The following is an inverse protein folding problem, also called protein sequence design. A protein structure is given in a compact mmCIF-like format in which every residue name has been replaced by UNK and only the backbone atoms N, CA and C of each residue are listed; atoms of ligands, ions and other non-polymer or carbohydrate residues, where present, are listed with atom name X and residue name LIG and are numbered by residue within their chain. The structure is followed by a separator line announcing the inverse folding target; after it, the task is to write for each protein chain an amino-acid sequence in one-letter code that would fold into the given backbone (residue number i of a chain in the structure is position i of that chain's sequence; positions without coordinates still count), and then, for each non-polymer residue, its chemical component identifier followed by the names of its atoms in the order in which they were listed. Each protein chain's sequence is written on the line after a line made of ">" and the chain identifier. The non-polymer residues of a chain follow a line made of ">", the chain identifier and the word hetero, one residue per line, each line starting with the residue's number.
data_IF_644278249553
#
_entry.id   IF_644278249553
#
_cell.length_a   1.000
_cell.length_b   1.000
_cell.length_c   1.000
_cell.angle_alpha   90.00
_cell.angle_beta   90.00
_cell.angle_gamma   90.00
#
_symmetry.space_group_name_H-M   'P 1'
#
loop_
_entity.id
_entity.type
_entity.pdbx_description
1 polymer ?
#
# COMPACT_ATOMS: atom_id res chain seq x y z
N UNK A 1 22.04 -13.68 30.73
CA UNK A 1 23.26 -12.79 29.52
C UNK A 1 21.94 -12.62 28.32
N UNK A 2 21.05 -13.05 27.90
CA UNK A 2 20.06 -12.43 26.97
C UNK A 2 19.43 -11.39 27.17
N UNK A 3 18.84 -11.14 28.56
CA UNK A 3 18.19 -10.18 28.91
C UNK A 3 19.12 -8.84 28.90
N UNK A 4 20.17 -8.56 29.05
CA UNK A 4 21.00 -7.95 29.34
C UNK A 4 21.34 -7.13 28.10
N UNK A 5 21.77 -8.25 26.62
CA UNK A 5 21.80 -8.00 25.30
C UNK A 5 20.32 -7.36 24.85
N UNK A 6 19.22 -7.94 25.14
CA UNK A 6 17.84 -7.38 24.25
C UNK A 6 17.96 -6.07 25.22
N UNK A 7 18.19 -5.62 26.04
CA UNK A 7 18.16 -4.41 26.95
C UNK A 7 19.07 -3.31 26.14
N UNK A 8 20.46 -3.97 25.82
CA UNK A 8 20.88 -2.60 24.98
C UNK A 8 21.12 -2.84 23.67
N UNK A 9 20.28 -3.67 23.17
CA UNK A 9 19.68 -3.27 22.08
C UNK A 9 18.72 -2.64 21.98
N UNK A 10 17.80 -2.89 22.75
CA UNK A 10 16.59 -2.11 22.66
C UNK A 10 16.77 -0.30 22.80
N UNK A 11 17.88 -0.11 23.48
CA UNK A 11 18.49 1.09 23.80
C UNK A 11 19.18 1.73 22.73
N UNK A 12 19.39 0.95 21.46
CA UNK A 12 19.73 1.12 20.31
C UNK A 12 21.64 1.00 20.32
N UNK A 13 22.29 0.37 21.18
CA UNK A 13 23.23 -0.04 21.06
C UNK A 13 23.86 -1.36 20.18
N UNK A 14 24.99 -0.51 19.70
CA UNK A 14 25.00 -1.71 18.24
C UNK A 14 25.24 -3.37 18.86
N UNK A 15 25.02 -4.43 18.78
CA UNK A 15 25.36 -5.25 19.22
C UNK A 15 26.12 -6.36 17.68
N UNK A 16 27.68 -6.85 18.03
CA UNK A 16 27.82 -7.43 17.17
C UNK A 16 27.19 -9.17 17.04
N UNK A 17 26.46 -9.17 16.60
CA UNK A 17 25.57 -10.38 16.49
C UNK A 17 26.70 -11.50 15.74
N UNK A 18 27.46 -11.37 15.16
CA UNK A 18 28.41 -11.81 14.36
C UNK A 18 29.32 -12.96 16.03
N UNK A 19 30.14 -11.97 16.46
CA UNK A 19 30.77 -12.70 17.60
C UNK A 19 29.78 -13.40 18.56
N UNK A 20 28.14 -12.65 18.58
CA UNK A 20 27.48 -13.59 19.66
C UNK A 20 27.42 -14.79 19.19
N UNK A 21 27.04 -14.88 17.97
CA UNK A 21 27.14 -16.26 17.13
C UNK A 21 27.88 -16.80 17.00
N UNK A 22 29.28 -16.90 17.00
CA UNK A 22 30.27 -17.18 16.78
C UNK A 22 29.99 -18.93 17.29
N UNK A 23 30.98 -19.95 16.49
CA UNK A 23 31.07 -21.26 16.95
C UNK A 23 29.14 -22.05 17.11
N UNK A 24 28.28 -21.19 16.93
CA UNK A 24 27.22 -21.96 16.96
C UNK A 24 26.25 -22.44 16.36
N UNK A 25 26.66 -22.47 15.23
CA UNK A 25 26.04 -22.79 13.71
C UNK A 25 24.97 -22.14 13.53
N UNK A 26 24.82 -20.23 13.63
CA UNK A 26 23.52 -20.22 13.53
C UNK A 26 23.31 -20.06 11.92
N UNK A 27 22.36 -20.13 11.52
CA UNK A 27 22.24 -19.64 9.92
C UNK A 27 20.92 -18.99 9.76
N UNK A 28 20.63 -18.45 8.58
CA UNK A 28 19.91 -17.75 7.70
C UNK A 28 18.93 -18.22 7.81
N UNK A 29 17.41 -18.03 8.20
CA UNK A 29 15.73 -18.70 8.28
C UNK A 29 14.95 -17.29 7.43
N UNK A 30 14.08 -18.14 6.61
CA UNK A 30 13.26 -17.14 5.99
C UNK A 30 12.09 -17.17 7.19
N UNK A 31 12.22 -15.84 7.51
CA UNK A 31 11.17 -14.90 8.35
C UNK A 31 9.55 -14.66 7.60
N UNK A 32 8.42 -14.81 8.20
CA UNK A 32 7.35 -14.31 7.74
C UNK A 32 7.68 -12.96 7.72
N UNK A 33 7.11 -12.29 6.28
CA UNK A 33 7.13 -10.82 5.99
C UNK A 33 6.43 -9.65 6.76
N UNK A 34 6.97 -8.80 6.98
CA UNK A 34 6.68 -7.91 8.03
C UNK A 34 5.30 -7.28 7.80
N UNK A 35 4.23 -7.53 8.44
CA UNK A 35 3.03 -6.93 8.90
C UNK A 35 2.55 -5.56 8.59
N UNK A 36 2.72 -5.44 7.28
CA UNK A 36 2.01 -3.65 6.99
C UNK A 36 0.85 -3.39 7.20
N UNK A 37 0.83 -2.40 7.58
CA UNK A 37 -0.25 -1.97 8.10
C UNK A 37 -0.89 -1.40 7.01
N UNK A 38 -2.04 -2.53 6.72
CA UNK A 38 -2.94 -2.24 5.52
C UNK A 38 -3.93 -1.00 5.54
N UNK A 39 -4.10 -0.10 5.04
CA UNK A 39 -4.74 1.15 4.68
C UNK A 39 -4.81 0.84 2.99
N UNK A 40 -5.61 1.41 2.82
CA UNK A 40 -6.21 1.93 1.37
C UNK A 40 -6.15 3.34 0.93
N UNK A 41 -4.75 3.04 -0.16
CA UNK A 41 -4.68 4.85 -0.64
C UNK A 41 -4.79 4.59 -1.97
N UNK A 42 -6.20 4.39 -2.35
CA UNK A 42 -6.37 4.18 -3.73
C UNK A 42 -7.19 5.81 -4.03
N UNK A 43 -7.70 6.07 -5.20
CA UNK A 43 -8.59 7.21 -4.98
C UNK A 43 -10.32 7.09 -4.69
N UNK A 44 -10.89 8.10 -3.59
CA UNK A 44 -12.24 7.58 -3.15
C UNK A 44 -12.69 7.08 -4.53
N UNK A 45 -13.90 5.72 -4.57
CA UNK A 45 -14.74 5.37 -5.39
C UNK A 45 -15.92 6.61 -5.14
N UNK A 46 -15.55 7.18 -6.41
CA UNK A 46 -16.85 7.70 -6.78
C UNK A 46 -17.31 7.14 -7.72
N UNK A 47 -18.79 6.95 -7.44
CA UNK A 47 -19.77 5.77 -8.00
C UNK A 47 -20.13 6.37 -9.15
N UNK A 48 -19.35 6.91 -10.45
CA UNK A 48 -19.19 6.64 -11.83
C UNK A 48 -20.47 6.17 -11.89
N UNK A 49 -21.87 6.41 -12.26
CA UNK A 49 -22.39 5.94 -13.62
C UNK A 49 -21.88 5.41 -15.16
N UNK A 50 -21.91 4.29 -15.11
CA UNK A 50 -21.56 3.94 -16.93
C UNK A 50 -22.04 5.06 -17.57
N UNK A 51 -21.35 5.85 -18.58
CA UNK A 51 -21.67 6.81 -19.30
C UNK A 51 -21.58 8.30 -18.87
N UNK A 52 -21.49 8.35 -17.45
CA UNK A 52 -21.43 9.81 -17.06
C UNK A 52 -19.93 10.35 -17.22
N UNK A 53 -20.01 11.25 -18.08
CA UNK A 53 -18.95 11.23 -18.90
C UNK A 53 -18.93 12.96 -18.58
N UNK A 54 -19.71 13.57 -17.68
CA UNK A 54 -19.58 14.91 -17.36
C UNK A 54 -18.35 15.96 -17.09
N UNK A 55 -17.66 14.98 -16.63
CA UNK A 55 -16.23 15.39 -16.15
C UNK A 55 -15.44 15.87 -16.63
N UNK A 56 -15.60 15.22 -18.59
CA UNK A 56 -15.20 15.42 -19.72
C UNK A 56 -15.49 16.59 -20.40
N UNK A 57 -16.57 17.16 -20.32
CA UNK A 57 -17.00 18.42 -20.71
C UNK A 57 -18.63 17.82 -21.62
N UNK A 58 -18.90 16.13 -21.68
CA UNK A 58 -19.70 15.89 -22.49
C UNK A 58 -21.19 16.09 -21.46
N UNK A 59 -22.19 15.81 -22.18
CA UNK A 59 -23.82 16.15 -21.77
C UNK A 59 -24.17 14.77 -21.82
N UNK A 60 -25.30 14.39 -20.99
CA UNK A 60 -25.77 13.26 -20.73
C UNK A 60 -27.05 13.34 -21.84
N UNK A 61 -26.79 12.02 -22.85
CA UNK A 61 -27.89 11.83 -23.87
C UNK A 61 -29.44 11.64 -23.50
N UNK A 62 -29.23 11.03 -22.36
CA UNK A 62 -30.65 10.75 -21.96
C UNK A 62 -31.62 9.41 -22.58
N UNK A 63 -30.68 8.60 -23.64
CA UNK A 63 -30.88 7.28 -24.38
C UNK A 63 -29.97 6.48 -23.74
N UNK A 64 -30.95 5.17 -23.89
CA UNK A 64 -30.69 4.30 -23.58
C UNK A 64 -29.49 3.35 -23.81
N UNK A 65 -29.46 3.46 -25.36
CA UNK A 65 -28.02 3.46 -26.42
C UNK A 65 -26.87 3.82 -25.93
N UNK A 66 -26.97 5.49 -25.46
CA UNK A 66 -26.31 6.80 -26.00
C UNK A 66 -26.07 7.13 -24.68
N UNK A 67 -24.99 7.33 -23.96
CA UNK A 67 -24.59 8.05 -22.58
C UNK A 67 -24.49 9.60 -22.92
N UNK A 68 -23.86 9.83 -23.18
CA UNK A 68 -23.36 11.26 -23.91
C UNK A 68 -23.06 11.71 -25.23
N UNK A 69 -23.41 13.02 -24.94
CA UNK A 69 -23.47 13.63 -26.46
C UNK A 69 -22.72 14.89 -26.45
N UNK A 70 -22.08 15.56 -27.95
CA UNK A 70 -21.45 16.64 -27.78
C UNK A 70 -22.70 17.51 -28.40
N UNK A 71 -22.60 18.99 -27.85
CA UNK A 71 -23.37 20.23 -28.08
C UNK A 71 -22.79 20.94 -29.00
N UNK A 72 -23.40 21.02 -30.12
CA UNK A 72 -22.47 22.37 -31.59
C UNK A 72 -22.99 23.56 -31.46
N UNK A 73 -22.86 24.83 -31.35
CA UNK A 73 -23.53 25.89 -31.71
C UNK A 73 -23.39 26.21 -33.42
N UNK A 74 -24.59 26.45 -33.88
CA UNK A 74 -24.59 26.93 -34.73
C UNK A 74 -24.49 28.32 -35.33
#
# INVERSE_FOLDING_TARGET
>A
MTTALAQAYVRGVAVDWQAVFAGQGARRVDLPTYAFQRQHYGPERVSVTAGDVTAVGLVAAGHPLLGAAVSLAA
#
